data_IF_453272766615
#
_entry.id   IF_453272766615
#
_cell.length_a   1.000
_cell.length_b   1.000
_cell.length_c   1.000
_cell.angle_alpha   90.00
_cell.angle_beta   90.00
_cell.angle_gamma   90.00
#
_symmetry.space_group_name_H-M   'P 1'
#
loop_
_entity.id
_entity.type
_entity.pdbx_description
1 polymer ?
#
# COMPACT_ATOMS: atom_id res chain seq x y z
N UNK A 1 5.31 7.31 -26.59
CA UNK A 1 4.17 6.68 -26.15
C UNK A 1 4.14 6.19 -24.70
N UNK A 2 4.62 6.61 -23.85
CA UNK A 2 5.02 5.66 -22.57
C UNK A 2 4.25 6.82 -21.69
N UNK A 3 3.83 7.61 -21.22
CA UNK A 3 3.21 8.63 -20.46
C UNK A 3 1.85 8.69 -19.97
N UNK A 4 0.73 8.09 -20.19
CA UNK A 4 -0.40 8.14 -20.92
C UNK A 4 -0.64 6.62 -19.49
N UNK A 5 0.16 5.77 -19.56
CA UNK A 5 -0.03 4.04 -18.68
C UNK A 5 0.96 4.53 -17.35
N UNK A 6 1.90 5.35 -16.96
CA UNK A 6 2.38 5.81 -15.92
C UNK A 6 1.79 6.84 -15.01
N UNK A 7 0.48 7.34 -15.59
CA UNK A 7 -0.56 8.27 -15.09
C UNK A 7 -1.44 6.91 -14.32
N UNK A 8 -1.58 6.18 -15.00
CA UNK A 8 -2.77 4.97 -14.95
C UNK A 8 -2.68 4.21 -13.70
N UNK A 9 -1.00 3.81 -13.79
CA UNK A 9 -0.49 3.18 -12.69
C UNK A 9 -0.01 3.86 -11.51
N UNK A 10 0.05 5.28 -11.57
CA UNK A 10 0.79 5.85 -10.36
C UNK A 10 2.03 6.02 -10.07
N UNK A 11 2.96 5.90 -10.89
CA UNK A 11 4.15 6.10 -11.17
C UNK A 11 4.21 7.34 -10.44
N UNK A 12 5.01 8.04 -10.00
CA UNK A 12 5.79 8.76 -9.09
C UNK A 12 6.80 8.79 -9.34
N UNK A 13 8.05 10.12 -10.29
CA UNK A 13 9.63 10.21 -10.00
C UNK A 13 9.93 10.78 -8.93
N UNK A 14 11.03 10.90 -8.40
CA UNK A 14 11.88 11.79 -6.94
C UNK A 14 11.70 13.54 -7.79
N UNK A 15 12.17 13.83 -7.07
CA UNK A 15 12.48 15.75 -7.14
C UNK A 15 13.64 15.97 -7.81
N UNK A 16 13.52 16.30 -8.81
CA UNK A 16 15.24 16.61 -9.49
C UNK A 16 16.49 16.70 -9.10
N UNK A 17 16.40 17.40 -8.07
CA UNK A 17 17.33 17.27 -7.44
C UNK A 17 17.98 16.09 -6.63
N UNK A 18 17.27 15.36 -5.93
CA UNK A 18 17.79 13.96 -4.82
C UNK A 18 19.02 13.23 -5.87
N UNK A 19 20.09 13.15 -5.37
CA UNK A 19 20.89 11.63 -5.72
C UNK A 19 20.47 10.90 -4.77
N UNK A 20 20.31 9.66 -6.26
CA UNK A 20 19.96 8.77 -5.63
C UNK A 20 20.74 8.06 -4.57
N UNK A 21 20.03 6.90 -3.72
CA UNK A 21 20.53 6.27 -2.62
C UNK A 21 21.44 5.10 -3.38
N UNK A 22 21.95 4.42 -2.30
CA UNK A 22 22.95 3.15 -2.93
C UNK A 22 21.42 1.89 -2.33
N UNK A 23 21.35 0.89 -3.20
CA UNK A 23 20.30 0.15 -3.42
C UNK A 23 19.72 -0.60 -1.55
N UNK A 24 21.12 -0.60 -1.17
CA UNK A 24 21.13 -1.10 0.02
C UNK A 24 20.44 -0.24 1.30
N UNK A 25 20.79 0.40 1.02
CA UNK A 25 20.35 2.20 1.99
C UNK A 25 19.00 2.19 1.48
N UNK A 26 18.08 2.05 0.50
CA UNK A 26 16.58 2.04 0.02
C UNK A 26 16.13 1.01 0.83
N UNK A 27 16.42 -0.14 0.61
CA UNK A 27 15.68 -1.74 1.18
C UNK A 27 16.10 -1.24 2.36
N UNK A 28 17.06 -0.82 3.36
CA UNK A 28 17.35 -0.45 4.66
C UNK A 28 16.03 0.57 5.30
N UNK A 29 15.62 1.44 4.86
CA UNK A 29 14.90 2.38 4.59
C UNK A 29 13.28 1.96 4.77
N UNK A 30 13.26 1.09 3.71
CA UNK A 30 11.85 0.48 3.19
C UNK A 30 11.39 -0.66 4.55
N UNK A 31 12.41 -1.33 5.17
CA UNK A 31 12.42 -2.21 5.98
C UNK A 31 12.55 -1.64 7.45
N UNK A 32 12.81 -0.86 7.68
CA UNK A 32 12.85 0.29 9.08
C UNK A 32 11.28 1.05 9.06
N UNK A 33 10.39 1.12 7.68
CA UNK A 33 9.36 1.47 8.09
C UNK A 33 7.93 0.80 8.60
N UNK A 34 8.49 -0.81 8.34
CA UNK A 34 7.54 -1.95 9.05
C UNK A 34 7.87 -2.10 10.35
N UNK A 35 8.66 -1.25 11.06
CA UNK A 35 9.22 -1.29 12.43
C UNK A 35 9.01 -0.18 13.29
N UNK A 36 8.41 0.59 12.47
CA UNK A 36 7.69 1.76 13.13
C UNK A 36 6.25 1.69 13.43
N UNK A 37 5.94 2.40 14.46
CA UNK A 37 4.35 2.21 15.15
C UNK A 37 3.38 2.47 13.62
N UNK A 38 3.59 1.83 12.09
CA UNK A 38 3.34 2.13 11.32
C UNK A 38 1.65 0.75 11.21
N UNK A 39 0.21 0.41 10.47
CA UNK A 39 -0.33 -0.68 11.05
C UNK A 39 0.13 -1.57 9.82
N UNK A 40 1.72 -1.54 9.28
CA UNK A 40 1.48 -2.48 8.10
C UNK A 40 3.45 -2.96 8.91
N UNK A 41 3.43 -4.25 8.37
CA UNK A 41 5.14 -4.65 8.65
C UNK A 41 5.22 -4.92 7.12
N UNK A 42 7.04 -4.53 6.87
CA UNK A 42 7.57 -4.48 5.84
C UNK A 42 8.82 -5.68 5.87
N UNK A 43 8.93 -6.64 5.28
CA UNK A 43 9.54 -8.29 5.27
C UNK A 43 10.16 -8.15 3.99
N UNK A 44 11.59 -8.83 4.15
CA UNK A 44 12.44 -9.78 2.54
C UNK A 44 10.95 -10.60 2.08
N UNK A 45 11.19 -10.32 0.67
CA UNK A 45 10.38 -11.49 -0.26
C UNK A 45 10.69 -12.91 0.12
N UNK A 46 10.12 -13.96 0.01
CA UNK A 46 10.64 -15.39 0.10
C UNK A 46 10.80 -15.56 -1.86
N UNK A 47 11.86 -16.72 -1.59
CA UNK A 47 11.92 -16.75 -3.01
C UNK A 47 10.84 -17.39 -4.19
N UNK A 48 9.83 -17.68 -3.56
CA UNK A 48 8.96 -18.00 -4.14
C UNK A 48 7.93 -16.57 -4.70
N UNK A 49 8.23 -15.58 -3.94
CA UNK A 49 7.47 -14.24 -4.64
C UNK A 49 8.29 -13.53 -5.41
N UNK A 50 7.65 -12.84 -6.52
CA UNK A 50 8.32 -12.15 -7.22
C UNK A 50 8.92 -10.90 -6.80
N UNK A 51 9.03 -10.22 -5.81
CA UNK A 51 9.44 -9.41 -5.23
C UNK A 51 10.87 -9.27 -4.83
N UNK A 52 11.58 -7.90 -4.37
CA UNK A 52 12.55 -8.20 -3.08
C UNK A 52 12.13 -7.82 -1.89
N UNK A 53 10.84 -7.04 -1.46
CA UNK A 53 10.27 -6.36 -0.54
C UNK A 53 8.79 -6.96 -0.73
N UNK A 54 8.26 -6.89 0.58
CA UNK A 54 6.40 -6.99 0.80
C UNK A 54 6.09 -6.16 2.04
N UNK A 55 5.21 -5.10 2.04
CA UNK A 55 4.67 -4.39 2.52
C UNK A 55 3.20 -5.25 2.69
N UNK A 56 2.87 -5.60 4.34
CA UNK A 56 1.58 -6.21 4.27
C UNK A 56 0.85 -5.50 5.48
N UNK A 57 0.09 -5.24 5.39
CA UNK A 57 -1.66 -4.66 6.16
C UNK A 57 -2.78 -5.75 6.50
N UNK A 58 -2.94 -6.10 7.86
CA UNK A 58 -4.22 -6.79 8.01
C UNK A 58 -5.00 -5.73 8.76
N UNK A 59 -6.53 -5.91 8.36
CA UNK A 59 -6.77 -4.66 8.96
C UNK A 59 -7.92 -5.83 9.67
N UNK A 60 -8.26 -6.55 10.42
CA UNK A 60 -9.71 -7.22 10.73
C UNK A 60 -10.95 -6.61 11.02
N UNK A 61 -10.76 -5.63 11.36
CA UNK A 61 -12.26 -4.83 11.78
C UNK A 61 -12.97 -4.80 10.87
N UNK A 62 -12.44 -4.86 9.47
CA UNK A 62 -13.01 -4.67 7.84
C UNK A 62 -12.82 -5.73 7.36
N UNK A 63 -12.28 -6.62 7.33
CA UNK A 63 -12.27 -7.97 6.86
C UNK A 63 -11.25 -7.92 6.02
N UNK A 64 -10.34 -6.54 5.49
CA UNK A 64 -9.32 -6.35 4.76
C UNK A 64 -7.91 -6.74 5.03
N UNK A 65 -7.38 -7.25 3.91
CA UNK A 65 -5.76 -7.50 3.59
C UNK A 65 -5.19 -6.70 2.61
N UNK A 66 -4.31 -5.86 2.63
CA UNK A 66 -3.22 -5.36 1.98
C UNK A 66 -2.09 -5.39 1.46
N UNK A 67 -1.61 -6.02 0.25
CA UNK A 67 -0.45 -6.17 0.42
C UNK A 67 0.24 -5.28 -0.75
N UNK A 68 1.82 -4.56 -1.11
CA UNK A 68 2.35 -3.95 -2.12
C UNK A 68 3.81 -4.81 -2.18
N UNK A 69 3.36 -5.63 -3.40
CA UNK A 69 4.91 -6.25 -3.57
C UNK A 69 5.92 -5.15 -4.43
N UNK A 70 7.20 -5.18 -3.81
CA UNK A 70 8.14 -4.17 -4.41
C UNK A 70 9.46 -4.81 -4.63
N UNK A 71 9.55 -4.66 -6.31
CA UNK A 71 10.51 -5.19 -6.76
C UNK A 71 11.79 -3.79 -7.17
N UNK A 72 13.29 -4.12 -6.57
CA UNK A 72 14.39 -3.33 -7.20
C UNK A 72 14.86 -3.42 -8.33
N UNK A 73 14.89 -2.30 -9.02
CA UNK A 73 15.60 -2.27 -10.19
C UNK A 73 16.72 -1.21 -10.24
N UNK A 74 17.90 -1.89 -9.74
CA UNK A 74 19.16 -0.79 -9.53
C UNK A 74 19.51 0.01 -11.02
N UNK A 75 19.56 -1.09 -11.94
CA UNK A 75 20.09 -0.25 -13.03
C UNK A 75 18.93 0.99 -13.70
N UNK A 76 18.04 1.11 -13.01
CA UNK A 76 17.08 2.28 -14.21
C UNK A 76 16.77 3.21 -11.98
N UNK A 77 17.20 3.17 -10.94
CA UNK A 77 16.82 3.57 -9.61
C UNK A 77 15.65 3.77 -9.42
N UNK A 78 15.11 2.58 -9.39
CA UNK A 78 13.46 2.49 -9.64
C UNK A 78 12.73 1.39 -8.99
N UNK A 79 11.65 1.67 -7.92
CA UNK A 79 11.21 0.30 -7.47
C UNK A 79 9.70 -0.28 -8.31
N UNK A 80 9.46 -1.09 -8.86
CA UNK A 80 8.17 -1.37 -9.24
C UNK A 80 7.43 -1.90 -8.09
N UNK A 81 6.04 -1.74 -8.02
CA UNK A 81 5.21 -1.80 -7.14
C UNK A 81 4.22 -2.52 -7.81
N UNK A 82 3.25 -3.69 -7.18
CA UNK A 82 1.96 -4.04 -7.16
C UNK A 82 1.47 -4.05 -6.54
N UNK A 83 0.20 -3.22 -6.11
CA UNK A 83 -0.72 -3.64 -4.70
C UNK A 83 -1.75 -4.76 -5.20
N UNK A 84 -2.11 -5.43 -4.14
CA UNK A 84 -2.99 -6.76 -4.04
C UNK A 84 -3.88 -6.69 -2.85
N UNK A 85 -4.77 -6.58 -2.69
CA UNK A 85 -6.16 -6.62 -1.84
C UNK A 85 -6.81 -8.17 -1.54
N UNK A 86 -7.20 -8.53 -0.72
CA UNK A 86 -8.14 -9.53 -0.33
C UNK A 86 -9.13 -8.77 0.41
N UNK A 87 -10.34 -8.84 -0.15
CA UNK A 87 -11.53 -8.25 1.68
C UNK A 87 -12.47 -9.83 1.35
N UNK A 88 -12.66 -10.12 2.67
CA UNK A 88 -13.46 -10.98 3.23
C UNK A 88 -14.75 -10.14 3.80
N UNK A 89 -15.77 -10.10 2.94
CA UNK A 89 -17.23 -10.00 3.28
C UNK A 89 -17.74 -10.81 4.00
N UNK A 90 -17.93 -10.99 5.65
CA UNK A 90 -19.25 -11.40 5.91
C UNK A 90 -20.40 -10.75 6.15
N UNK A 91 -21.73 -11.28 6.19
CA UNK A 91 -22.26 -12.78 6.70
C UNK A 91 -22.89 -13.97 5.55
N UNK A 92 -22.86 -13.41 4.38
CA UNK A 92 -23.67 -14.77 3.68
C UNK A 92 -22.69 -14.66 2.22
N UNK A 93 -21.77 -14.82 2.27
CA UNK A 93 -21.12 -14.76 0.89
C UNK A 93 -19.46 -15.15 0.98
N UNK A 94 -18.65 -16.79 0.84
CA UNK A 94 -17.69 -17.28 0.53
C UNK A 94 -16.62 -16.82 -0.37
N UNK A 95 -17.00 -15.32 -1.05
CA UNK A 95 -16.22 -14.65 -2.09
C UNK A 95 -15.59 -13.20 -1.64
N UNK A 96 -14.68 -14.02 -1.65
CA UNK A 96 -12.91 -13.07 -1.41
C UNK A 96 -12.80 -12.46 -2.83
N UNK A 97 -13.22 -11.05 -2.61
CA UNK A 97 -12.82 -10.22 -3.37
C UNK A 97 -11.26 -9.88 -3.43
N UNK A 98 -10.88 -10.16 -4.67
CA UNK A 98 -9.68 -10.11 -5.12
C UNK A 98 -9.32 -8.79 -6.34
N UNK A 99 -8.45 -8.08 -5.63
CA UNK A 99 -8.14 -6.88 -5.91
C UNK A 99 -6.84 -6.30 -6.24
N UNK A 100 -6.44 -6.00 -7.60
CA UNK A 100 -4.73 -6.09 -8.09
C UNK A 100 -4.69 -4.73 -8.88
N UNK A 101 -3.73 -4.15 -8.62
CA UNK A 101 -3.27 -2.77 -9.20
C UNK A 101 -3.49 -1.67 -8.42
N UNK A 102 -3.01 -0.36 -8.91
CA UNK A 102 -3.13 0.76 -7.47
C UNK A 102 -4.50 1.53 -7.86
N UNK A 103 -5.52 0.94 -7.04
CA UNK A 103 -6.74 1.56 -7.17
C UNK A 103 -6.95 1.79 -5.55
N UNK A 104 -6.64 2.96 -4.80
CA UNK A 104 -7.03 3.35 -3.48
C UNK A 104 -8.13 3.00 -3.39
N UNK A 105 -8.01 2.44 -1.88
CA UNK A 105 -9.63 2.51 -1.43
C UNK A 105 -9.71 2.59 -0.06
N UNK A 106 -10.82 3.28 0.52
CA UNK A 106 -11.59 3.33 1.49
C UNK A 106 -12.48 2.92 2.45
N UNK A 107 -11.63 1.74 3.31
CA UNK A 107 -12.55 1.14 4.22
C UNK A 107 -13.35 2.37 5.69
N UNK A 108 -14.89 2.10 5.58
CA UNK A 108 -15.51 2.69 6.65
C UNK A 108 -16.38 1.39 7.01
N UNK A 109 -16.15 1.76 8.89
CA UNK A 109 -17.31 1.00 9.77
C UNK A 109 -17.88 2.27 10.20
N UNK A 110 -19.58 2.19 10.49
CA UNK A 110 -20.33 3.03 11.49
C UNK A 110 -21.22 2.43 12.48
N UNK A 111 -21.17 3.00 13.33
CA UNK A 111 -22.12 2.40 14.54
C UNK A 111 -22.99 3.41 14.71
N UNK A 112 -24.69 2.97 15.17
CA UNK A 112 -25.76 3.20 15.47
C UNK A 112 -26.13 3.61 16.76
N UNK A 113 -25.42 5.26 17.03
CA UNK A 113 -25.73 5.66 18.78
C UNK A 113 -26.94 6.10 18.31
N UNK A 114 -27.81 5.67 19.58
CA UNK A 114 -28.90 6.92 19.85
C UNK A 114 -28.54 8.02 21.15
N UNK A 115 -28.80 9.38 20.73
CA UNK A 115 -28.64 10.17 21.79
C UNK A 115 -29.17 10.18 23.40
N UNK A 116 -29.43 11.46 23.58
CA UNK A 116 -29.95 11.42 24.87
C UNK A 116 -31.71 11.75 24.76
N UNK A 117 -31.77 11.91 23.23
CA UNK A 117 -33.09 12.62 22.95
C UNK A 117 -33.88 11.36 22.50
N UNK A 118 -33.42 10.15 22.08
CA UNK A 118 -33.37 8.90 21.83
C UNK A 118 -33.59 9.12 19.68
N UNK A 119 -32.51 9.65 19.27
CA UNK A 119 -32.39 10.26 18.08
C UNK A 119 -31.52 8.94 17.48
N UNK A 120 -31.76 8.53 16.64
CA UNK A 120 -30.50 7.42 15.82
C UNK A 120 -29.83 8.54 15.17
N UNK A 121 -28.32 8.29 15.51
CA UNK A 121 -27.07 8.89 14.74
C UNK A 121 -26.15 7.69 14.49
N UNK A 122 -25.49 8.07 13.10
CA UNK A 122 -24.73 6.75 12.63
C UNK A 122 -23.44 7.47 12.99
N UNK A 123 -22.98 7.39 13.60
CA UNK A 123 -21.22 7.76 14.12
C UNK A 123 -20.16 6.55 13.08
N UNK A 124 -19.38 7.06 12.28
CA UNK A 124 -17.70 7.08 12.05
C UNK A 124 -16.90 6.46 12.97
N UNK A 125 -17.32 4.74 13.09
CA UNK A 125 -16.59 4.03 14.37
C UNK A 125 -14.49 4.33 13.67
N UNK A 126 -14.46 3.87 12.89
CA UNK A 126 -13.21 3.26 12.36
C UNK A 126 -13.18 3.64 10.50
N UNK A 127 -11.83 4.29 9.83
CA UNK A 127 -11.90 4.36 8.72
C UNK A 127 -10.60 3.98 8.12
N UNK A 128 -10.18 2.92 7.43
CA UNK A 128 -8.82 2.57 6.87
C UNK A 128 -8.41 2.89 5.64
N UNK A 129 -7.60 4.05 5.14
CA UNK A 129 -7.26 3.90 3.74
C UNK A 129 -6.44 3.42 3.12
N UNK A 130 -6.20 2.75 2.25
CA UNK A 130 -4.88 1.77 1.29
C UNK A 130 -3.75 2.66 1.11
N UNK A 131 -3.96 3.91 1.36
CA UNK A 131 -2.83 4.76 0.72
C UNK A 131 -1.89 4.97 2.08
N UNK A 132 -2.59 4.70 3.56
CA UNK A 132 -2.02 4.80 4.91
C UNK A 132 -1.15 3.54 5.34
N UNK A 133 -0.98 2.73 3.94
CA UNK A 133 0.42 1.53 3.40
C UNK A 133 1.07 2.53 2.26
N UNK A 134 0.79 2.58 0.99
CA UNK A 134 1.17 2.96 0.21
C UNK A 134 2.14 4.41 0.38
N UNK A 135 1.44 5.28 0.68
CA UNK A 135 2.06 6.45 0.83
C UNK A 135 3.25 6.65 1.22
N UNK A 136 3.39 6.42 2.55
CA UNK A 136 4.96 6.00 3.51
C UNK A 136 6.15 5.13 2.25
N UNK A 137 5.55 4.16 1.84
CA UNK A 137 6.38 3.09 1.16
C UNK A 137 6.91 4.40 -0.52
N UNK A 138 6.00 4.57 -0.75
CA UNK A 138 6.10 5.71 -1.89
C UNK A 138 7.11 6.78 -1.47
N UNK A 139 6.66 7.78 -0.51
CA UNK A 139 7.58 8.63 -0.31
C UNK A 139 9.01 8.60 -0.05
N UNK A 140 8.89 7.29 1.16
CA UNK A 140 10.60 6.65 1.34
C UNK A 140 11.43 6.10 0.28
N UNK A 141 10.56 5.38 -0.90
CA UNK A 141 11.64 5.88 -2.33
C UNK A 141 11.54 6.75 -2.77
N UNK A 142 10.85 7.91 -3.31
CA UNK A 142 10.84 9.45 -3.54
C UNK A 142 11.93 9.79 -3.04
N UNK A 143 11.86 9.84 -1.45
CA UNK A 143 12.73 10.57 -0.45
C UNK A 143 14.33 9.97 -1.11
N UNK A 144 14.44 8.96 -0.96
CA UNK A 144 15.66 7.93 -1.63
C UNK A 144 16.28 8.31 -2.63
N UNK A 145 15.59 9.54 -3.69
CA UNK A 145 15.89 9.85 -5.04
C UNK A 145 15.78 8.67 -6.01
N UNK A 146 14.86 7.44 -6.08
CA UNK A 146 14.13 6.52 -6.55
C UNK A 146 13.16 6.61 -7.28
N UNK A 147 12.58 5.99 -8.28
CA UNK A 147 11.14 6.44 -9.23
C UNK A 147 10.20 4.96 -8.76
N UNK A 148 9.38 5.55 -7.68
CA UNK A 148 8.57 4.65 -7.88
C UNK A 148 7.29 4.47 -8.63
N UNK A 149 7.38 3.20 -9.42
CA UNK A 149 6.91 2.73 -10.61
C UNK A 149 5.50 1.99 -10.31
N UNK A 150 4.27 2.48 -10.91
CA UNK A 150 3.16 0.63 -10.41
C UNK A 150 3.04 0.03 -11.70
N UNK A 151 3.08 -1.51 -11.44
CA UNK A 151 2.73 -2.07 -12.60
C UNK A 151 1.85 -3.24 -12.35
N UNK A 152 1.46 -3.55 -13.39
CA UNK A 152 0.34 -4.43 -13.31
C UNK A 152 0.82 -6.39 -13.26
N UNK A 153 1.70 -6.63 -13.28
CA UNK A 153 2.90 -7.19 -13.27
C UNK A 153 4.55 -7.22 -12.85
N UNK A 154 4.96 -7.67 -11.81
CA UNK A 154 6.25 -8.03 -11.67
C UNK A 154 6.99 -8.84 -12.43
#
# INVERSE_FOLDING_TARGET
MMAFFDKLTGTKRPQGSVTPLPVTDVINALLALGNASTPFRVRRALSTEKADLIAECEVPRVGVTVRTQMLIVSGKHQVRHLDERWENRSANSAHRQYGRGNAPAVYRQWESRNDTEGRRHRIEVFRFDTREVTDPLRDTVLDAGWTWRGVLKL
#
